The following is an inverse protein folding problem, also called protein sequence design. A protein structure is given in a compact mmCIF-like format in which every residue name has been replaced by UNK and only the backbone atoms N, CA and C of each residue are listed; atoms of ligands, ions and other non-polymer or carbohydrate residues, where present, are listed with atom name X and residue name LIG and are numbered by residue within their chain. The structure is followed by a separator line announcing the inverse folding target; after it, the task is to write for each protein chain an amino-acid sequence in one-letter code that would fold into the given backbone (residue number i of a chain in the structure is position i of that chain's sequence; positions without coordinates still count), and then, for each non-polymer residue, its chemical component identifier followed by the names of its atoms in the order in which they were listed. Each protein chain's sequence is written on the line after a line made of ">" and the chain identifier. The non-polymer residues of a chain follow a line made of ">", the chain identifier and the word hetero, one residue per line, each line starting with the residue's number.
data_IF_228715404413
#
_entry.id   IF_228715404413
#
_cell.length_a   1.000
_cell.length_b   1.000
_cell.length_c   1.000
_cell.angle_alpha   90.00
_cell.angle_beta   90.00
_cell.angle_gamma   90.00
#
_symmetry.space_group_name_H-M   'P 1'
#
loop_
_entity.id
_entity.type
_entity.pdbx_description
1 polymer ?
#
# COMPACT_ATOMS: atom_id res chain seq x y z
N UNK A 1 17.71 -18.05 5.87
CA UNK A 1 16.93 -17.65 4.95
C UNK A 1 17.22 -16.14 5.33
N UNK A 2 18.35 -15.45 3.97
CA UNK A 2 19.02 -14.44 3.91
C UNK A 2 17.86 -13.35 3.88
N UNK A 3 17.15 -12.43 4.88
CA UNK A 3 16.13 -11.48 4.68
C UNK A 3 16.62 -10.02 4.02
N UNK A 4 15.63 -10.95 2.43
CA UNK A 4 15.77 -9.58 1.23
C UNK A 4 14.37 -9.61 1.16
N UNK A 5 14.57 -7.99 0.90
CA UNK A 5 13.29 -7.21 1.03
C UNK A 5 12.59 -7.83 -0.84
N UNK A 6 11.42 -7.70 -0.46
CA UNK A 6 10.70 -8.05 -1.99
C UNK A 6 10.11 -6.60 -2.52
N UNK A 7 10.34 -6.18 -3.73
CA UNK A 7 10.04 -5.27 -4.28
C UNK A 7 9.16 -5.37 -5.17
N UNK A 8 7.87 -5.18 -6.06
CA UNK A 8 7.46 -5.21 -7.39
C UNK A 8 6.35 -4.02 -7.66
N UNK A 9 7.09 -3.27 -8.30
CA UNK A 9 6.00 -1.87 -9.18
C UNK A 9 4.57 -2.62 -10.27
N UNK A 10 3.67 -2.05 -9.80
CA UNK A 10 2.77 -2.39 -10.35
C UNK A 10 2.33 -1.05 -11.22
N UNK A 11 2.02 -1.33 -12.85
CA UNK A 11 1.77 0.09 -13.83
C UNK A 11 0.24 -0.37 -13.75
N UNK A 12 -0.06 0.85 -14.20
CA UNK A 12 -1.45 0.92 -15.05
C UNK A 12 -1.10 1.62 -16.35
N UNK A 13 -1.30 0.49 -17.08
CA UNK A 13 -1.78 0.74 -19.05
C UNK A 13 -1.95 1.62 -19.06
N UNK A 14 -3.06 2.56 -18.75
CA UNK A 14 -4.26 3.50 -18.95
C UNK A 14 -3.97 4.54 -18.70
N UNK A 15 -3.29 4.75 -17.26
CA UNK A 15 -3.44 5.98 -16.62
C UNK A 15 -2.18 6.59 -16.05
N UNK A 16 -1.18 5.91 -16.72
CA UNK A 16 0.34 6.52 -16.18
C UNK A 16 0.42 5.98 -14.73
N UNK A 17 -0.34 5.37 -13.85
CA UNK A 17 -0.15 5.46 -12.20
C UNK A 17 0.91 4.10 -11.94
N UNK A 18 1.21 4.24 -11.08
CA UNK A 18 2.48 3.55 -10.17
C UNK A 18 1.60 2.99 -9.05
N UNK A 19 1.98 1.79 -8.52
CA UNK A 19 1.72 0.97 -7.53
C UNK A 19 2.58 0.14 -6.72
N UNK A 20 3.37 0.23 -5.67
CA UNK A 20 3.96 -0.81 -5.66
C UNK A 20 3.77 -1.29 -4.34
N UNK A 21 4.35 -2.99 -4.34
CA UNK A 21 4.04 -4.49 -3.48
C UNK A 21 5.06 -4.16 -2.62
N UNK A 22 5.59 -3.91 -1.73
CA UNK A 22 6.92 -4.19 -0.58
C UNK A 22 6.51 -5.39 0.22
N UNK A 23 7.72 -6.22 0.59
CA UNK A 23 7.79 -7.58 1.27
C UNK A 23 8.97 -7.54 2.02
N UNK A 24 9.09 -8.43 3.14
CA UNK A 24 9.74 -8.84 4.22
C UNK A 24 9.47 -9.81 4.84
N UNK A 25 10.03 -10.94 4.96
CA UNK A 25 9.57 -12.32 5.17
C UNK A 25 8.26 -12.73 4.46
N UNK A 26 7.14 -13.03 5.60
CA UNK A 26 5.50 -12.93 5.36
C UNK A 26 4.81 -11.78 5.25
N UNK A 27 5.37 -10.95 5.06
CA UNK A 27 4.64 -9.75 5.31
C UNK A 27 4.86 -8.96 4.13
N UNK A 28 3.79 -8.31 4.12
CA UNK A 28 3.65 -6.94 2.83
C UNK A 28 3.22 -5.64 3.30
N UNK A 29 3.35 -4.55 2.28
CA UNK A 29 2.44 -3.64 2.18
C UNK A 29 2.16 -3.27 0.73
N UNK A 30 0.79 -2.52 0.26
CA UNK A 30 0.46 -2.34 -0.64
C UNK A 30 0.69 -0.43 -0.77
N UNK A 31 1.35 0.65 -1.82
CA UNK A 31 1.25 1.94 -2.00
C UNK A 31 0.55 1.68 -3.39
N UNK A 32 -0.54 2.95 -2.77
CA UNK A 32 -1.61 3.29 -3.56
C UNK A 32 -2.00 2.27 -5.00
N UNK A 33 -3.12 1.57 -4.16
CA UNK A 33 -3.14 0.24 -4.72
C UNK A 33 -4.34 0.83 -6.21
N UNK A 34 -4.08 -0.05 -7.18
CA UNK A 34 -5.12 0.47 -8.44
C UNK A 34 -6.56 -0.49 -8.21
N UNK A 35 -7.36 -0.26 -9.05
CA UNK A 35 -9.07 -1.09 -8.40
C UNK A 35 -8.67 -2.42 -8.58
N UNK A 36 -7.89 -2.74 -9.88
CA UNK A 36 -8.77 -4.35 -10.01
C UNK A 36 -6.86 -5.19 -9.35
N UNK A 37 -7.78 -5.23 -7.88
CA UNK A 37 -7.13 -5.72 -6.64
C UNK A 37 -5.91 -6.75 -7.16
N UNK A 38 -6.79 -8.16 -7.61
CA UNK A 38 -6.56 -9.08 -7.48
C UNK A 38 -4.62 -9.46 -8.16
N UNK A 39 -4.46 -8.39 -8.69
CA UNK A 39 -2.74 -8.49 -8.79
C UNK A 39 -1.72 -8.66 -7.57
N UNK A 40 -2.64 -7.17 -6.72
CA UNK A 40 -1.54 -7.89 -5.80
C UNK A 40 -2.08 -8.85 -4.56
N UNK A 41 -2.88 -9.68 -4.51
CA UNK A 41 -3.49 -10.82 -3.95
C UNK A 41 -2.40 -12.06 -4.68
N UNK A 42 -2.23 -12.21 -5.87
CA UNK A 42 -1.81 -12.80 -6.87
C UNK A 42 0.01 -13.05 -6.25
N UNK A 43 0.52 -11.72 -6.50
CA UNK A 43 1.70 -11.62 -6.01
C UNK A 43 1.91 -11.93 -4.38
N UNK A 44 1.01 -11.77 -3.34
CA UNK A 44 0.77 -11.85 -2.11
C UNK A 44 1.01 -13.48 -2.18
N UNK A 45 0.43 -14.21 -2.72
CA UNK A 45 0.48 -15.73 -2.82
C UNK A 45 1.25 -16.04 -3.65
N UNK A 46 2.03 -15.89 -4.51
CA UNK A 46 3.19 -16.53 -5.41
C UNK A 46 3.93 -15.82 -4.68
N UNK A 47 4.47 -14.98 -3.28
CA UNK A 47 5.94 -15.15 -2.58
C UNK A 47 5.41 -15.43 -1.26
N UNK A 48 4.17 -15.93 -0.95
CA UNK A 48 4.03 -16.69 -0.01
C UNK A 48 3.97 -15.33 1.32
N UNK A 49 3.05 -14.12 0.92
CA UNK A 49 3.48 -13.21 1.59
C UNK A 49 1.99 -12.57 1.76
N UNK A 50 1.51 -11.64 3.10
CA UNK A 50 0.13 -11.32 3.52
C UNK A 50 0.47 -9.64 3.48
N UNK A 51 -0.65 -9.06 2.55
CA UNK A 51 -1.16 -7.84 2.95
C UNK A 51 -1.16 -7.23 3.84
N UNK A 52 -0.61 -6.65 4.80
CA UNK A 52 -0.70 -5.72 6.26
C UNK A 52 -1.20 -4.93 6.16
N UNK A 53 -0.92 -3.73 5.51
CA UNK A 53 -1.23 -2.50 5.43
C UNK A 53 -1.60 -1.83 3.78
N UNK A 54 -2.29 -1.38 3.59
CA UNK A 54 -2.29 -0.22 2.70
C UNK A 54 -2.37 1.20 2.65
N UNK A 55 -1.15 1.86 2.25
CA UNK A 55 -0.98 2.92 2.13
C UNK A 55 -1.56 4.16 0.78
N UNK A 56 -2.13 4.93 1.11
CA UNK A 56 -2.43 6.04 0.32
C UNK A 56 -1.95 7.21 0.22
N UNK A 57 -0.72 7.78 -1.07
CA UNK A 57 0.20 8.54 -0.49
C UNK A 57 -0.97 9.78 -0.43
N UNK A 58 -1.96 9.88 -0.94
CA UNK A 58 -2.39 11.23 -1.10
C UNK A 58 -4.07 10.74 -1.92
N UNK A 59 -5.29 11.14 -1.63
CA UNK A 59 -6.61 11.22 -2.31
C UNK A 59 -5.93 11.66 -3.81
N UNK A 60 -6.19 10.66 -4.67
CA UNK A 60 -5.83 10.64 -5.80
C UNK A 60 -7.49 11.36 -6.53
N UNK A 61 -6.83 12.10 -7.84
CA UNK A 61 -7.89 12.51 -8.88
C UNK A 61 -8.42 12.57 -10.30
N UNK A 62 -7.23 11.02 -10.57
CA UNK A 62 -7.09 10.53 -11.93
C UNK A 62 -7.49 8.85 -11.97
N UNK A 63 -8.10 8.76 -11.04
CA UNK A 63 -8.07 6.82 -10.92
C UNK A 63 -9.12 6.80 -9.82
N UNK A 64 -9.69 5.49 -9.60
CA UNK A 64 -10.78 4.81 -8.58
C UNK A 64 -9.13 4.16 -7.99
N UNK A 65 -8.80 4.49 -6.67
CA UNK A 65 -8.57 3.73 -5.91
C UNK A 65 -8.95 2.37 -5.27
N UNK A 66 -7.81 1.30 -5.17
CA UNK A 66 -8.47 0.31 -4.87
C UNK A 66 -8.79 -0.44 -3.08
N UNK A 67 -8.27 0.82 -2.70
CA UNK A 67 -7.57 0.05 -1.11
C UNK A 67 -8.66 -0.60 -0.40
N UNK A 68 -10.29 0.09 -0.37
CA UNK A 68 -11.24 -1.03 0.16
C UNK A 68 -11.19 -1.89 -0.50
N UNK A 69 -11.55 -2.51 -1.51
CA UNK A 69 -11.91 -3.56 -2.31
C UNK A 69 -10.31 -4.76 -1.69
N UNK A 70 -8.94 -4.32 -1.88
CA UNK A 70 -7.97 -4.70 -1.62
C UNK A 70 -7.56 -4.93 0.06
N UNK A 71 -8.53 -4.17 0.91
CA UNK A 71 -8.40 -4.36 2.29
C UNK A 71 -9.73 -5.39 2.54
N UNK A 72 -10.70 -5.18 1.85
CA UNK A 72 -11.97 -6.49 1.91
C UNK A 72 -10.92 -8.13 1.87
N UNK A 73 -10.00 -8.00 0.53
CA UNK A 73 -9.62 -8.92 0.17
C UNK A 73 -8.75 -9.88 0.90
N UNK A 74 -7.92 -9.25 1.62
CA UNK A 74 -6.77 -9.56 2.65
C UNK A 74 -6.57 -9.00 4.15
N UNK A 75 -7.60 -8.26 4.64
CA UNK A 75 -7.61 -7.72 5.61
C UNK A 75 -6.84 -6.59 6.49
N UNK A 76 -6.48 -6.36 5.33
CA UNK A 76 -5.03 -5.59 5.37
C UNK A 76 -6.12 -3.69 6.12
N UNK A 77 -5.44 -3.12 7.26
CA UNK A 77 -5.43 -1.84 7.33
C UNK A 77 -5.03 -0.82 6.09
N UNK A 78 -5.79 0.39 6.09
CA UNK A 78 -5.61 1.43 4.87
C UNK A 78 -5.21 2.51 6.10
N UNK A 79 -4.43 2.85 5.24
CA UNK A 79 -3.74 4.19 6.25
C UNK A 79 -3.46 5.52 5.15
N UNK A 80 -3.47 6.82 5.61
CA UNK A 80 -3.70 8.18 4.61
C UNK A 80 -3.15 8.94 5.43
N UNK A 81 -2.83 10.35 5.09
CA UNK A 81 -2.16 11.37 4.93
C UNK A 81 -3.67 12.33 6.28
N UNK A 82 -3.11 13.52 6.77
CA UNK A 82 -4.52 13.77 7.58
C UNK A 82 -5.41 14.97 6.41
N UNK A 83 -5.06 15.18 5.43
CA UNK A 83 -5.27 16.14 4.52
C UNK A 83 -5.76 15.77 3.22
N UNK A 84 -6.63 15.69 2.71
CA UNK A 84 -8.15 15.66 2.84
C UNK A 84 -8.71 14.87 3.56
N UNK A 85 -9.76 15.18 4.36
CA UNK A 85 -10.63 13.76 5.12
C UNK A 85 -10.94 12.93 3.95
N UNK A 86 -10.56 11.47 4.52
CA UNK A 86 -11.07 10.21 4.06
C UNK A 86 -12.01 9.71 5.02
N UNK A 87 -13.47 9.75 3.84
CA UNK A 87 -14.48 8.53 4.85
C UNK A 87 -14.15 6.95 5.46
N UNK A 88 -12.84 6.64 4.72
CA UNK A 88 -12.06 5.36 5.39
C UNK A 88 -10.78 5.53 5.97
N UNK A 89 -10.39 4.38 6.51
CA UNK A 89 -8.82 3.95 6.79
C UNK A 89 -8.39 5.07 8.01
N UNK A 90 -6.97 4.93 8.74
CA UNK A 90 -6.69 5.79 9.39
C UNK A 90 -5.72 6.48 9.20
N UNK A 91 -5.92 7.77 9.86
CA UNK A 91 -4.80 8.89 9.76
C UNK A 91 -3.32 8.46 10.41
N UNK A 92 -2.84 8.93 9.28
CA UNK A 92 -1.06 8.79 10.05
C UNK A 92 -0.47 10.11 10.23
N UNK A 93 -0.19 10.20 11.30
CA UNK A 93 0.63 11.32 11.73
C UNK A 93 2.11 11.23 11.53
N UNK A 94 3.02 12.36 10.98
CA UNK A 94 4.18 12.93 10.53
C UNK A 94 5.11 12.25 11.77
N UNK A 95 6.30 11.27 10.71
CA UNK A 95 6.96 10.27 11.85
C UNK A 95 6.46 9.28 12.08
N UNK A 96 5.28 8.72 11.89
CA UNK A 96 4.77 7.10 12.65
C UNK A 96 5.48 6.17 12.02
N UNK A 97 5.93 5.02 12.49
CA UNK A 97 6.43 4.29 12.22
C UNK A 97 5.80 2.78 11.76
N UNK A 98 6.07 1.96 10.42
CA UNK A 98 5.31 0.72 10.61
C UNK A 98 6.27 -0.02 10.35
N UNK A 99 6.06 -1.38 10.69
CA UNK A 99 7.21 -2.56 11.15
C UNK A 99 6.27 -3.57 9.90
N UNK A 100 7.33 -4.09 9.27
CA UNK A 100 7.05 -5.12 7.96
C UNK A 100 8.41 -5.99 8.13
N UNK A 101 7.90 -7.11 8.69
CA UNK A 101 9.09 -8.00 8.97
C UNK A 101 10.32 -7.56 9.64
N UNK A 102 11.19 -7.72 8.40
CA UNK A 102 12.26 -6.77 9.16
C UNK A 102 12.75 -4.79 8.29
N UNK A 103 11.52 -4.44 7.47
CA UNK A 103 11.13 -3.24 7.26
C UNK A 103 10.74 -2.18 8.21
N UNK A 104 10.94 -1.17 7.79
CA UNK A 104 10.38 0.00 8.33
C UNK A 104 9.71 0.98 7.52
N UNK A 105 8.79 1.57 7.70
CA UNK A 105 8.03 2.06 6.69
C UNK A 105 7.95 3.33 7.42
N UNK A 106 8.54 4.83 7.34
CA UNK A 106 8.40 6.22 7.71
C UNK A 106 7.18 6.70 7.11
N UNK A 107 6.56 7.42 7.72
CA UNK A 107 5.33 8.51 7.23
C UNK A 107 6.14 9.70 7.32
N UNK A 108 5.92 10.70 5.70
CA UNK A 108 6.12 11.64 6.14
C UNK A 108 5.31 12.87 5.22
N UNK A 109 5.07 13.83 6.20
CA UNK A 109 3.90 14.82 5.51
C UNK A 109 4.56 15.58 4.66
N UNK A 110 4.23 15.69 3.05
CA UNK A 110 4.74 16.09 2.54
C UNK A 110 3.57 16.39 1.38
N UNK A 111 3.09 18.05 1.84
CA UNK A 111 1.69 18.71 1.34
C UNK A 111 2.61 19.42 0.41
N UNK A 112 1.47 19.80 -1.04
CA UNK A 112 1.52 20.69 -1.65
C UNK A 112 0.91 20.05 -2.82
N UNK A 113 0.91 18.67 -3.58
CA UNK A 113 -0.47 18.35 -4.31
C UNK A 113 -1.19 18.10 -3.09
#
# INVERSE_FOLDING_TARGET
>A
MESSMFFEKVTSEIVSHLSYFIGSGTEAVVVDPRRDCQVYVDIAKREGMNVRHIFETHRNEDYIVGSLELADLTGADIYHGPWPEFKYGKVVPNGREFKIGKLKVTAIHTPGH
#
